data_IF_408747837266
#
_entry.id   IF_408747837266
#
_cell.length_a   1.000
_cell.length_b   1.000
_cell.length_c   1.000
_cell.angle_alpha   90.00
_cell.angle_beta   90.00
_cell.angle_gamma   90.00
#
_symmetry.space_group_name_H-M   'P 1'
#
loop_
_entity.id
_entity.type
_entity.pdbx_description
1 polymer ?
#
# COMPACT_ATOMS: atom_id res chain seq x y z
N UNK A 1 -19.18 49.51 -4.22
CA UNK A 1 -19.64 49.43 -4.24
C UNK A 1 -20.26 47.99 -3.77
N UNK A 2 -20.52 47.53 -2.79
CA UNK A 2 -20.57 46.63 -1.79
C UNK A 2 -21.97 46.26 -2.06
N UNK A 3 -21.96 44.15 -2.58
CA UNK A 3 -23.66 43.96 -2.39
C UNK A 3 -23.32 42.78 -1.94
N UNK A 4 -23.99 42.58 -0.52
CA UNK A 4 -23.84 41.35 0.22
C UNK A 4 -25.01 40.46 -0.20
N UNK A 5 -24.72 39.35 0.13
CA UNK A 5 -25.82 38.23 -1.03
C UNK A 5 -25.86 37.64 0.59
N UNK A 6 -26.92 38.07 1.39
CA UNK A 6 -27.14 36.74 2.28
C UNK A 6 -28.12 35.88 1.92
N UNK A 7 -27.78 34.19 2.17
CA UNK A 7 -28.70 33.51 1.73
C UNK A 7 -29.44 32.51 3.05
N UNK A 8 -30.43 32.83 3.80
CA UNK A 8 -30.53 32.13 4.99
C UNK A 8 -31.10 30.19 4.22
N UNK A 9 -30.65 29.55 5.47
CA UNK A 9 -30.84 27.95 5.49
C UNK A 9 -31.85 27.80 6.24
N UNK A 10 -32.95 26.90 5.96
CA UNK A 10 -33.62 26.31 6.89
C UNK A 10 -33.30 24.87 7.37
N UNK A 11 -33.32 24.79 8.66
CA UNK A 11 -33.42 23.74 9.26
C UNK A 11 -34.63 22.83 9.08
N UNK A 12 -34.30 21.98 8.81
CA UNK A 12 -35.34 20.83 8.84
C UNK A 12 -34.75 19.74 9.24
N UNK A 13 -35.60 19.05 10.66
CA UNK A 13 -35.15 18.44 11.61
C UNK A 13 -35.95 17.03 11.01
N UNK A 14 -36.31 16.24 11.17
CA UNK A 14 -36.95 15.33 10.91
C UNK A 14 -36.30 13.83 11.84
N UNK A 15 -36.99 13.54 12.64
CA UNK A 15 -36.89 12.19 13.81
C UNK A 15 -37.74 11.26 13.10
N UNK A 16 -36.99 10.14 13.25
CA UNK A 16 -38.16 8.95 13.45
C UNK A 16 -37.64 8.25 14.40
N UNK A 17 -38.78 7.68 14.71
CA UNK A 17 -38.69 6.37 15.89
C UNK A 17 -38.67 4.86 15.52
N UNK A 18 -37.95 4.55 16.20
CA UNK A 18 -38.01 3.11 16.58
C UNK A 18 -39.11 1.98 16.37
N UNK A 19 -38.65 1.07 15.70
CA UNK A 19 -39.84 -0.15 16.18
C UNK A 19 -38.87 -1.58 16.50
N UNK A 20 -39.61 -1.83 17.52
CA UNK A 20 -38.86 -3.26 18.38
C UNK A 20 -40.00 -4.20 17.98
N UNK A 21 -39.64 -5.29 17.57
CA UNK A 21 -40.71 -6.27 17.21
C UNK A 21 -40.45 -7.43 17.67
N UNK A 22 -40.36 -7.98 18.78
CA UNK A 22 -40.37 -9.54 19.00
C UNK A 22 -40.99 -10.28 18.57
N UNK A 23 -40.70 -11.64 18.15
CA UNK A 23 -41.64 -13.06 18.07
C UNK A 23 -40.54 -14.15 18.80
N UNK A 24 -40.88 -14.71 19.36
CA UNK A 24 -40.97 -15.54 19.88
C UNK A 24 -41.50 -17.27 19.01
N UNK A 25 -40.64 -17.93 18.79
CA UNK A 25 -41.22 -19.65 18.00
C UNK A 25 -40.21 -20.50 18.55
N UNK A 26 -40.95 -21.14 19.64
CA UNK A 26 -39.92 -22.62 19.69
C UNK A 26 -40.17 -23.52 18.50
N UNK A 27 -39.31 -23.78 17.92
CA UNK A 27 -39.80 -25.78 18.02
C UNK A 27 -38.20 -26.51 17.73
N UNK A 28 -38.56 -27.27 18.89
CA UNK A 28 -37.65 -28.33 19.28
C UNK A 28 -37.71 -29.39 18.13
N UNK A 29 -36.78 -30.16 17.77
CA UNK A 29 -35.90 -31.57 17.52
C UNK A 29 -35.50 -31.48 17.01
N UNK A 30 -34.22 -32.95 17.19
CA UNK A 30 -33.22 -33.59 16.52
C UNK A 30 -32.00 -33.65 16.62
N UNK A 31 -31.41 -34.78 17.60
CA UNK A 31 -30.33 -34.67 17.41
C UNK A 31 -29.52 -35.40 15.69
N UNK A 32 -28.46 -35.19 14.93
CA UNK A 32 -27.68 -36.04 14.27
C UNK A 32 -26.07 -35.25 14.80
N UNK A 33 -25.23 -36.03 15.29
CA UNK A 33 -23.97 -35.77 15.26
C UNK A 33 -23.39 -35.93 13.98
N UNK A 34 -22.89 -35.13 13.37
CA UNK A 34 -22.12 -35.02 12.23
C UNK A 34 -20.71 -34.27 12.47
N UNK A 35 -19.98 -34.51 12.86
CA UNK A 35 -18.16 -34.32 12.98
C UNK A 35 -17.74 -34.11 11.75
N UNK A 36 -17.27 -33.22 10.95
CA UNK A 36 -16.83 -32.04 10.30
C UNK A 36 -15.77 -31.56 10.94
N UNK A 37 -14.66 -31.89 10.95
CA UNK A 37 -13.60 -31.26 11.49
C UNK A 37 -13.20 -30.58 10.08
N UNK A 38 -13.21 -29.22 10.42
CA UNK A 38 -12.93 -28.48 9.21
C UNK A 38 -11.27 -27.86 9.28
N UNK A 39 -10.48 -28.65 8.56
CA UNK A 39 -9.24 -28.59 8.48
C UNK A 39 -9.19 -26.63 8.15
N UNK A 40 -9.01 -26.26 9.06
CA UNK A 40 -8.67 -24.36 9.15
C UNK A 40 -6.96 -24.42 8.82
N UNK A 41 -6.43 -24.65 7.71
CA UNK A 41 -5.49 -24.39 6.85
C UNK A 41 -4.79 -23.13 7.65
N UNK A 42 -4.38 -22.79 9.23
CA UNK A 42 -3.41 -21.65 9.33
C UNK A 42 -2.48 -21.90 8.86
N UNK A 43 -2.20 -21.10 7.84
CA UNK A 43 -0.70 -20.70 7.16
C UNK A 43 -0.42 -20.12 8.19
N UNK A 44 0.41 -20.40 9.30
CA UNK A 44 0.96 -19.75 10.08
C UNK A 44 2.12 -19.17 9.19
N UNK A 45 2.34 -17.87 8.52
CA UNK A 45 3.62 -17.54 8.06
C UNK A 45 4.23 -17.00 9.41
N UNK A 46 4.99 -17.76 9.09
CA UNK A 46 6.20 -17.71 10.36
C UNK A 46 6.79 -15.84 10.40
N UNK A 47 6.44 -15.31 11.16
CA UNK A 47 6.66 -13.94 11.76
C UNK A 47 8.39 -13.64 11.59
N UNK A 48 8.84 -13.87 10.59
CA UNK A 48 10.35 -13.22 10.52
C UNK A 48 10.23 -11.96 10.99
N UNK A 49 11.07 -11.48 11.84
CA UNK A 49 10.22 -10.06 12.75
C UNK A 49 9.75 -9.11 11.50
N UNK A 50 9.71 -8.68 11.21
CA UNK A 50 9.12 -7.03 10.72
C UNK A 50 10.35 -6.21 10.44
N UNK A 51 10.66 -6.13 9.46
CA UNK A 51 11.43 -5.47 8.83
C UNK A 51 11.48 -4.15 9.16
N UNK A 52 12.45 -3.35 9.93
CA UNK A 52 12.43 -2.06 10.51
C UNK A 52 13.66 -1.16 9.52
N UNK A 53 13.22 0.12 9.47
CA UNK A 53 14.53 1.26 9.10
C UNK A 53 14.60 1.42 10.21
N UNK A 54 16.41 2.16 10.10
CA UNK A 54 16.74 2.88 11.57
C UNK A 54 15.88 3.62 11.82
N UNK A 55 15.91 4.56 11.03
CA UNK A 55 15.37 6.17 10.70
C UNK A 55 13.91 6.40 10.84
N UNK A 56 13.06 6.38 12.18
CA UNK A 56 11.85 6.31 12.37
C UNK A 56 10.97 7.39 11.16
N UNK A 57 11.35 8.29 10.83
CA UNK A 57 10.59 8.96 9.28
C UNK A 57 10.81 8.55 8.56
N UNK A 58 11.98 7.77 8.10
CA UNK A 58 12.06 6.62 6.45
C UNK A 58 11.34 5.53 6.96
N UNK A 59 10.83 4.88 8.13
CA UNK A 59 10.19 3.78 8.26
C UNK A 59 9.15 3.91 8.05
N UNK A 60 8.67 5.13 8.38
CA UNK A 60 6.96 5.59 8.17
C UNK A 60 6.38 5.72 7.09
N UNK A 61 7.79 6.38 6.07
CA UNK A 61 7.16 6.39 4.88
C UNK A 61 7.53 5.14 4.15
N UNK A 62 8.30 3.94 4.35
CA UNK A 62 8.32 2.91 4.03
C UNK A 62 7.20 2.34 4.06
N UNK A 63 6.45 2.41 5.12
CA UNK A 63 4.95 1.70 5.28
C UNK A 63 3.96 2.30 3.84
N UNK A 64 4.18 3.19 3.11
CA UNK A 64 3.52 4.00 2.81
C UNK A 64 3.63 3.58 1.50
N UNK A 65 5.29 3.31 1.25
CA UNK A 65 6.06 2.79 -0.04
C UNK A 65 5.51 1.22 -0.41
N UNK A 66 5.06 1.01 0.67
CA UNK A 66 5.01 -0.90 0.65
C UNK A 66 3.24 -1.08 0.13
N UNK A 67 2.46 0.11 0.68
CA UNK A 67 1.34 0.19 0.34
C UNK A 67 1.39 0.24 -1.50
N UNK A 68 2.08 2.16 -2.00
CA UNK A 68 2.18 2.18 -2.69
C UNK A 68 2.91 1.09 -4.18
N UNK A 69 3.62 0.13 -3.64
CA UNK A 69 4.04 -1.29 -4.53
C UNK A 69 2.94 -2.13 -4.38
N UNK A 70 2.21 -2.55 -3.22
CA UNK A 70 0.69 -3.50 -3.53
C UNK A 70 -0.15 -2.47 -4.55
N UNK A 71 -0.52 -1.49 -4.28
CA UNK A 71 -1.31 -1.01 -5.16
C UNK A 71 -0.71 -0.60 -7.02
N UNK A 72 0.48 -0.85 -7.26
CA UNK A 72 0.92 -0.67 -8.52
C UNK A 72 1.16 -2.35 -8.59
N UNK A 73 1.12 -3.65 -7.98
CA UNK A 73 0.93 -4.90 -8.30
C UNK A 73 -0.48 -5.22 -8.74
N UNK A 74 -1.41 -4.59 -8.08
CA UNK A 74 -2.87 -4.77 -8.28
C UNK A 74 -3.53 -4.17 -9.22
N UNK A 75 -2.56 -3.20 -9.76
CA UNK A 75 -3.30 -2.28 -10.82
C UNK A 75 -4.50 -1.23 -10.62
N UNK A 76 -4.29 -0.87 -9.15
CA UNK A 76 -5.00 0.10 -8.72
C UNK A 76 -4.50 1.68 -8.33
N UNK A 77 -4.44 2.30 -9.53
CA UNK A 77 -4.60 3.56 -9.44
C UNK A 77 -4.98 4.87 -8.76
N UNK A 78 -5.74 4.18 -8.23
CA UNK A 78 -6.53 5.04 -7.12
C UNK A 78 -5.87 4.85 -6.29
N UNK A 79 -5.53 4.01 -5.24
CA UNK A 79 -4.89 3.40 -3.97
C UNK A 79 -2.96 3.81 -4.11
N UNK A 80 -3.02 3.93 -5.51
CA UNK A 80 -1.23 4.48 -5.51
C UNK A 80 -1.17 5.53 -5.72
N UNK A 81 -2.23 6.77 -6.06
CA UNK A 81 -2.25 8.10 -5.59
C UNK A 81 -2.45 8.47 -4.22
N UNK A 82 -3.15 7.89 -3.29
CA UNK A 82 -3.33 7.98 -2.51
C UNK A 82 -1.87 7.31 -1.20
N UNK A 83 -1.47 6.68 -1.56
CA UNK A 83 -0.18 6.00 -0.91
C UNK A 83 0.89 7.08 -1.51
N UNK A 84 0.88 7.53 -2.40
CA UNK A 84 2.33 8.63 -2.53
C UNK A 84 1.80 9.69 -2.36
N UNK A 85 0.42 10.56 -2.16
CA UNK A 85 0.27 11.58 -1.13
C UNK A 85 1.03 11.65 -0.08
N UNK A 86 0.44 10.26 0.71
CA UNK A 86 0.81 10.16 1.97
C UNK A 86 2.84 10.12 2.17
N UNK A 87 3.41 9.65 1.36
CA UNK A 87 4.95 9.18 0.91
C UNK A 87 5.38 10.87 0.74
N UNK A 88 4.93 11.68 -0.33
CA UNK A 88 4.77 13.62 -0.34
C UNK A 88 5.03 14.15 0.93
N UNK A 89 4.19 14.12 2.21
CA UNK A 89 3.68 14.01 2.98
C UNK A 89 4.99 14.02 4.00
N UNK A 90 5.56 12.85 4.00
CA UNK A 90 6.04 11.94 4.90
C UNK A 90 7.63 12.37 5.15
N UNK A 91 7.88 12.59 3.37
CA UNK A 91 9.49 12.16 3.17
C UNK A 91 9.82 14.20 3.16
N UNK A 92 9.13 15.13 3.31
CA UNK A 92 9.19 16.02 3.56
C UNK A 92 10.69 16.76 5.23
N UNK A 93 10.01 15.83 5.97
CA UNK A 93 11.24 15.66 7.14
C UNK A 93 12.03 15.04 6.77
N UNK A 94 12.53 14.25 5.74
CA UNK A 94 13.65 13.06 5.84
C UNK A 94 14.97 14.17 4.59
N UNK A 95 16.01 14.11 5.47
CA UNK A 95 17.16 14.60 4.62
C UNK A 95 17.58 13.88 3.44
N UNK A 96 17.48 14.44 2.07
CA UNK A 96 17.89 13.93 1.04
C UNK A 96 16.32 13.22 0.11
N UNK A 97 15.16 13.33 0.35
CA UNK A 97 13.70 13.25 0.19
C UNK A 97 13.03 13.59 -0.83
N UNK A 98 14.31 15.06 -1.39
CA UNK A 98 13.32 15.84 -2.55
C UNK A 98 12.91 14.95 -3.82
N UNK A 99 13.85 14.19 -4.21
CA UNK A 99 13.74 13.48 -5.15
C UNK A 99 12.02 12.42 -4.93
N UNK A 100 12.38 11.86 -4.13
CA UNK A 100 11.04 11.21 -3.83
C UNK A 100 9.88 12.07 -3.53
N UNK A 101 9.74 12.45 -2.87
CA UNK A 101 8.73 14.19 -2.90
C UNK A 101 8.17 14.48 -4.51
N UNK A 102 9.11 15.17 -5.38
CA UNK A 102 8.67 15.28 -6.63
C UNK A 102 8.10 14.13 -7.34
N UNK A 103 9.01 12.71 -7.40
CA UNK A 103 8.23 11.20 -8.07
C UNK A 103 6.78 11.34 -7.36
N UNK A 104 6.59 11.32 -6.31
CA UNK A 104 5.10 11.22 -5.60
C UNK A 104 4.29 12.06 -5.91
N UNK A 105 4.60 12.87 -6.01
CA UNK A 105 4.07 14.39 -6.64
C UNK A 105 3.55 14.10 -8.13
N UNK A 106 4.56 13.21 -8.93
CA UNK A 106 4.84 12.97 -10.48
C UNK A 106 3.37 11.50 -10.53
N UNK A 107 3.57 11.19 -9.74
CA UNK A 107 2.29 9.30 -9.52
C UNK A 107 1.23 9.90 -9.05
N UNK A 108 0.78 10.95 -8.03
CA UNK A 108 -0.61 11.96 -8.26
C UNK A 108 -1.08 12.82 -9.28
N UNK A 109 -0.41 13.00 -9.94
CA UNK A 109 -0.87 13.78 -11.40
C UNK A 109 -0.62 12.90 -12.63
N UNK A 110 -0.27 11.27 -12.89
CA UNK A 110 -0.45 10.78 -13.55
C UNK A 110 -1.61 10.34 -14.14
N UNK A 111 -1.83 9.89 -15.56
CA UNK A 111 -3.14 9.97 -15.92
C UNK A 111 -3.83 8.00 -15.75
N UNK A 112 -2.63 7.92 -15.97
CA UNK A 112 -2.82 6.42 -15.89
C UNK A 112 -1.88 5.21 -15.21
N UNK A 113 -2.18 4.06 -15.30
CA UNK A 113 -1.16 3.08 -14.12
C UNK A 113 0.06 3.10 -14.79
N UNK A 114 0.64 2.80 -16.33
CA UNK A 114 1.83 3.24 -16.60
C UNK A 114 2.50 4.18 -16.59
N UNK A 115 1.86 5.27 -16.50
CA UNK A 115 2.99 6.40 -16.23
C UNK A 115 2.87 6.72 -14.65
N UNK A 116 2.27 5.97 -13.70
CA UNK A 116 2.70 6.14 -12.10
C UNK A 116 3.69 5.28 -12.30
N UNK A 117 3.57 3.65 -12.66
CA UNK A 117 4.92 2.84 -12.72
C UNK A 117 6.14 3.54 -12.99
N UNK A 118 6.34 4.34 -14.21
CA UNK A 118 7.16 5.19 -14.83
C UNK A 118 7.57 6.03 -13.45
N UNK A 119 7.05 7.46 -13.27
CA UNK A 119 7.79 7.82 -12.07
C UNK A 119 7.84 7.16 -10.64
N UNK A 120 6.97 5.66 -10.83
CA UNK A 120 7.78 5.15 -9.08
C UNK A 120 9.20 4.48 -9.42
N UNK A 121 9.73 4.08 -10.36
CA UNK A 121 10.60 3.88 -10.87
C UNK A 121 12.08 5.01 -10.25
N UNK A 122 11.93 5.78 -10.32
CA UNK A 122 12.79 7.00 -9.60
C UNK A 122 12.83 6.86 -7.94
N UNK A 123 11.44 7.14 -7.66
CA UNK A 123 10.99 7.03 -6.45
C UNK A 123 11.74 5.73 -5.36
N UNK A 124 11.55 4.59 -6.14
CA UNK A 124 11.87 3.53 -5.50
C UNK A 124 13.33 3.60 -5.78
N UNK A 125 14.65 3.80 -6.44
CA UNK A 125 15.62 4.51 -6.74
C UNK A 125 16.11 4.77 -5.35
N UNK A 126 15.32 5.99 -5.38
CA UNK A 126 15.73 7.37 -4.72
C UNK A 126 15.59 6.49 -2.96
N UNK A 127 14.35 5.68 -2.64
CA UNK A 127 14.09 5.52 -1.58
C UNK A 127 15.19 4.45 -0.86
N UNK A 128 15.25 3.37 -2.16
CA UNK A 128 16.72 1.80 -1.48
C UNK A 128 17.84 2.64 -1.64
N UNK A 129 18.22 4.39 -2.01
CA UNK A 129 19.95 4.59 -1.44
C UNK A 129 19.46 5.13 0.15
N UNK A 130 18.30 5.42 0.43
CA UNK A 130 18.00 6.07 1.93
C UNK A 130 17.66 5.16 2.41
N UNK A 131 17.49 3.81 2.67
CA UNK A 131 17.18 2.33 3.20
C UNK A 131 18.34 2.41 3.37
N UNK A 132 19.50 2.32 2.36
CA UNK A 132 20.71 1.89 2.54
C UNK A 132 21.63 2.66 3.47
N UNK A 133 21.56 3.87 3.42
CA UNK A 133 22.53 4.68 4.01
C UNK A 133 21.83 4.85 5.44
N UNK A 134 20.17 4.32 5.74
CA UNK A 134 19.81 4.65 7.30
C UNK A 134 20.50 3.22 7.97
N UNK A 135 19.84 1.96 6.89
CA UNK A 135 20.38 0.70 7.45
C UNK A 135 18.98 0.38 8.03
N UNK A 136 18.93 -1.36 8.28
CA UNK A 136 17.85 -2.12 8.70
C UNK A 136 17.98 -2.57 9.84
N UNK A 137 16.91 -2.59 10.59
CA UNK A 137 16.63 -3.37 12.22
C UNK A 137 15.19 -4.35 12.26
N UNK A 138 15.44 -5.55 12.44
CA UNK A 138 14.62 -6.65 12.59
C UNK A 138 14.60 -7.13 11.09
N UNK A 139 14.37 -8.07 10.92
CA UNK A 139 13.80 -8.33 9.67
C UNK A 139 14.94 -8.26 8.51
N UNK A 140 14.89 -8.63 7.34
CA UNK A 140 15.57 -8.59 5.94
C UNK A 140 14.23 -7.66 4.89
N UNK A 141 15.24 -6.59 4.60
CA UNK A 141 14.49 -6.12 3.04
C UNK A 141 15.10 -6.62 1.89
N UNK A 142 13.96 -6.95 0.52
CA UNK A 142 15.04 -7.27 -0.60
C UNK A 142 14.84 -6.39 -1.60
N UNK A 143 15.81 -5.78 -1.91
CA UNK A 143 16.27 -5.35 -3.67
C UNK A 143 15.76 -5.79 -4.83
N UNK A 144 14.91 -5.93 -5.46
CA UNK A 144 14.41 -6.75 -6.06
C UNK A 144 14.65 -5.97 -7.52
N UNK A 145 14.73 -6.79 -8.93
CA UNK A 145 15.04 -5.95 -10.05
C UNK A 145 13.93 -6.74 -11.16
N UNK A 146 14.03 -6.34 -12.48
CA UNK A 146 13.19 -7.00 -13.24
C UNK A 146 13.99 -6.36 -14.43
N UNK A 147 14.08 -7.03 -15.54
CA UNK A 147 15.25 -6.29 -16.28
C UNK A 147 14.12 -5.90 -17.42
N UNK A 148 12.94 -6.19 -17.49
CA UNK A 148 11.90 -6.28 -18.53
C UNK A 148 11.21 -5.46 -18.23
N UNK A 149 11.54 -4.51 -16.87
CA UNK A 149 10.37 -3.65 -16.95
C UNK A 149 10.87 -1.91 -17.80
N UNK A 150 10.05 -0.97 -17.90
CA UNK A 150 10.23 0.22 -18.70
C UNK A 150 10.67 0.28 -19.90
N UNK A 151 10.14 -0.69 -20.69
CA UNK A 151 11.30 -1.05 -22.36
C UNK A 151 12.10 -1.21 -21.84
N UNK A 152 12.16 -2.66 -21.32
CA UNK A 152 14.04 -3.11 -21.54
C UNK A 152 14.89 -2.19 -20.50
N UNK A 153 14.64 -0.70 -19.68
CA UNK A 153 15.54 -0.21 -19.00
C UNK A 153 16.10 -0.76 -17.93
N UNK A 154 15.58 -1.79 -16.95
CA UNK A 154 15.17 -2.45 -15.77
C UNK A 154 14.38 -1.38 -15.15
N UNK A 155 13.58 -2.16 -13.93
CA UNK A 155 12.84 -1.43 -12.84
C UNK A 155 13.76 -1.88 -11.38
N UNK A 156 14.09 -1.48 -10.56
CA UNK A 156 14.39 -2.08 -9.18
C UNK A 156 12.91 -1.17 -8.21
N UNK A 157 12.77 -2.34 -7.09
CA UNK A 157 11.72 -1.88 -6.04
C UNK A 157 12.07 -2.36 -4.43
N UNK A 158 11.95 -1.88 -3.64
CA UNK A 158 11.81 -2.58 -2.59
C UNK A 158 10.72 -3.73 -2.06
N UNK A 159 10.90 -4.66 -1.36
CA UNK A 159 10.41 -5.66 -0.56
C UNK A 159 10.59 -6.26 0.33
N UNK A 160 10.02 -6.56 1.42
CA UNK A 160 10.04 -7.15 2.87
C UNK A 160 9.25 -8.83 2.48
N UNK A 161 9.28 -9.20 1.17
CA UNK A 161 9.06 -10.74 0.85
C UNK A 161 9.86 -10.89 0.18
N UNK A 162 10.77 -12.39 0.12
CA UNK A 162 11.48 -12.84 -1.07
C UNK A 162 10.39 -13.37 -2.18
N UNK A 163 9.18 -13.15 -1.99
CA UNK A 163 8.47 -13.60 -3.17
C UNK A 163 9.04 -12.70 -4.13
N UNK A 164 9.13 -12.54 -5.50
CA UNK A 164 8.90 -11.81 -6.52
C UNK A 164 7.46 -11.11 -6.69
N UNK A 165 6.81 -10.08 -6.79
CA UNK A 165 5.98 -9.31 -7.05
C UNK A 165 6.12 -7.93 -7.80
N UNK A 166 6.09 -8.01 -8.85
CA UNK A 166 6.49 -7.26 -9.51
C UNK A 166 5.63 -5.98 -10.08
N UNK A 167 6.13 -4.86 -9.27
CA UNK A 167 4.84 -3.41 -9.34
C UNK A 167 5.20 -2.53 -10.98
N UNK A 168 5.73 -2.89 -11.40
CA UNK A 168 5.86 -2.20 -13.06
C UNK A 168 5.27 -3.23 -13.95
N UNK A 169 4.55 -4.54 -13.77
CA UNK A 169 3.77 -5.41 -14.61
C UNK A 169 2.51 -5.70 -14.17
N UNK A 170 2.36 -6.13 -12.43
CA UNK A 170 1.57 -6.92 -11.63
C UNK A 170 0.91 -8.00 -12.74
N UNK A 171 -0.49 -8.19 -12.66
CA UNK A 171 -0.84 -9.42 -13.32
C UNK A 171 -0.17 -9.98 -14.55
N UNK A 172 -0.21 -9.06 -15.57
CA UNK A 172 0.95 -9.30 -16.67
C UNK A 172 2.08 -10.20 -16.66
N UNK A 173 2.99 -9.99 -15.59
CA UNK A 173 4.22 -10.62 -15.22
C UNK A 173 4.48 -10.50 -14.13
N UNK A 174 3.56 -11.39 -12.81
CA UNK A 174 4.04 -10.86 -11.48
C UNK A 174 5.41 -11.45 -10.89
N UNK A 175 5.59 -12.15 -11.60
CA UNK A 175 6.97 -12.89 -11.25
C UNK A 175 8.24 -12.78 -11.72
N UNK A 176 8.29 -12.01 -12.65
CA UNK A 176 9.44 -11.16 -13.98
C UNK A 176 10.17 -10.56 -12.81
N UNK A 177 11.47 -11.22 -12.53
CA UNK A 177 12.45 -10.51 -11.61
C UNK A 177 13.03 -11.43 -10.90
N UNK A 178 14.20 -10.94 -10.09
CA UNK A 178 15.08 -11.67 -9.22
C UNK A 178 15.57 -11.00 -8.34
N UNK A 179 15.45 -11.26 -7.05
CA UNK A 179 16.24 -10.79 -5.62
C UNK A 179 17.82 -10.41 -6.13
N UNK A 180 18.12 -8.62 -6.16
CA UNK A 180 19.51 -8.12 -6.04
C UNK A 180 20.52 -8.07 -5.24
N UNK A 181 19.68 -8.02 -3.96
CA UNK A 181 20.38 -7.70 -2.88
C UNK A 181 19.50 -7.84 -1.87
N UNK A 182 19.77 -8.21 -0.60
CA UNK A 182 19.05 -8.37 1.24
C UNK A 182 19.95 -7.29 2.02
N UNK A 183 19.01 -6.35 2.59
CA UNK A 183 20.07 -5.90 3.21
C UNK A 183 19.02 -6.53 5.03
N UNK A 184 19.65 -5.97 5.68
CA UNK A 184 19.99 -6.65 7.34
C UNK A 184 20.40 -5.34 8.32
#
# INVERSE_FOLDING_TARGET
MKRIFQLAIPLAATIFMTSCGSNNGEHNHGKEAGNHEGHEASAQATETGKASIKDDKLNAVYQQYAQLTTALIDGDAAKAKIASNAIEAGIKDVPGGENIAASAAKIMAASDIEAQREAYSTLSNELIALVKKSGVIGGELYVDYCPMALDDKGGYWLSSIKEIRNPYFGDKMMNCGEVKETLK
#
